data_IF_466633584257
#
_entry.id   IF_466633584257
#
_cell.length_a   1.000
_cell.length_b   1.000
_cell.length_c   1.000
_cell.angle_alpha   90.00
_cell.angle_beta   90.00
_cell.angle_gamma   90.00
#
_symmetry.space_group_name_H-M   'P 1'
#
loop_
_entity.id
_entity.type
_entity.pdbx_description
1 polymer ?
#
# COMPACT_ATOMS: atom_id res chain seq x y z
N UNK A 1 -2.02 -52.61 20.58
CA UNK A 1 -1.20 -51.42 20.42
C UNK A 1 -0.89 -50.16 21.91
N UNK A 2 0.16 -50.37 22.82
CA UNK A 2 -0.08 -49.43 23.77
C UNK A 2 0.50 -48.22 23.47
N UNK A 3 -0.64 -47.47 22.56
CA UNK A 3 0.03 -45.81 22.65
C UNK A 3 -0.18 -44.90 23.76
N UNK A 4 1.18 -44.59 24.51
CA UNK A 4 0.59 -43.33 25.96
C UNK A 4 0.49 -42.05 25.34
N UNK A 5 1.41 -41.90 24.06
CA UNK A 5 1.34 -40.47 23.21
C UNK A 5 -0.07 -40.64 22.21
N UNK A 6 -0.82 -40.03 22.88
CA UNK A 6 -1.99 -39.89 21.45
C UNK A 6 -2.20 -38.38 21.17
N UNK A 7 -2.01 -37.74 20.38
CA UNK A 7 -2.00 -36.34 19.79
C UNK A 7 -3.65 -35.72 19.86
N UNK A 8 -4.34 -36.78 19.16
CA UNK A 8 -5.39 -37.03 18.94
C UNK A 8 -6.82 -36.64 20.21
N UNK A 9 -6.32 -36.84 21.60
CA UNK A 9 -6.48 -36.20 22.44
C UNK A 9 -6.88 -34.54 22.53
N UNK A 10 -6.05 -33.59 22.04
CA UNK A 10 -6.42 -32.76 21.82
C UNK A 10 -7.44 -32.08 21.17
N UNK A 11 -7.49 -32.67 19.79
CA UNK A 11 -8.52 -32.54 18.68
C UNK A 11 -9.79 -32.98 18.75
N UNK A 12 -9.93 -33.72 20.08
CA UNK A 12 -11.68 -34.70 20.11
C UNK A 12 -12.68 -33.41 20.19
N UNK A 13 -12.79 -32.33 20.28
CA UNK A 13 -13.62 -31.67 20.40
C UNK A 13 -13.18 -30.22 19.83
N UNK A 14 -14.45 -29.07 19.72
CA UNK A 14 -13.91 -27.99 19.65
C UNK A 14 -13.06 -27.08 20.79
N UNK A 15 -13.47 -27.18 21.83
CA UNK A 15 -12.91 -26.76 23.16
C UNK A 15 -11.75 -27.20 22.89
N UNK A 16 -11.22 -28.71 22.95
CA UNK A 16 -9.89 -28.94 23.03
C UNK A 16 -9.01 -28.71 22.11
N UNK A 17 -9.23 -27.87 21.04
CA UNK A 17 -9.30 -27.40 19.80
C UNK A 17 -8.16 -25.69 19.85
N UNK A 18 -9.41 -25.36 20.66
CA UNK A 18 -9.54 -24.07 20.93
C UNK A 18 -8.41 -23.54 21.87
N UNK A 19 -8.32 -24.42 23.03
CA UNK A 19 -7.29 -24.31 24.05
C UNK A 19 -5.98 -24.96 23.72
N UNK A 20 -5.81 -25.11 22.83
CA UNK A 20 -4.47 -26.40 22.49
C UNK A 20 -3.95 -25.33 21.01
N UNK A 21 -4.69 -24.06 20.47
CA UNK A 21 -4.35 -23.49 19.41
C UNK A 21 -3.21 -22.54 19.48
N UNK A 22 -2.37 -22.81 18.67
CA UNK A 22 -0.86 -21.78 18.93
C UNK A 22 -1.20 -20.68 18.25
N UNK A 23 -2.27 -20.53 17.64
CA UNK A 23 -2.25 -18.93 16.89
C UNK A 23 -3.96 -18.79 16.70
N UNK A 24 -3.95 -17.21 17.09
CA UNK A 24 -5.55 -16.49 16.91
C UNK A 24 -4.89 -15.52 16.04
N UNK A 25 -6.57 -15.44 15.05
CA UNK A 25 -6.43 -14.26 14.47
C UNK A 25 -7.47 -13.27 14.93
N UNK A 26 -6.84 -12.20 14.83
CA UNK A 26 -6.87 -10.91 15.19
C UNK A 26 -6.91 -9.27 14.64
N UNK A 27 -8.39 -8.68 14.33
CA UNK A 27 -8.66 -7.73 13.73
C UNK A 27 -7.48 -6.61 13.20
N UNK A 28 -6.95 -6.21 14.41
CA UNK A 28 -6.10 -5.11 14.65
C UNK A 28 -4.46 -5.76 14.28
N UNK A 29 -4.75 -6.75 13.49
CA UNK A 29 -3.58 -7.74 12.64
C UNK A 29 -3.33 -7.01 11.39
N UNK A 30 -4.53 -6.70 11.01
CA UNK A 30 -5.13 -7.15 9.41
C UNK A 30 -5.08 -5.58 8.70
N UNK A 31 -4.56 -5.09 7.89
CA UNK A 31 -4.43 -4.03 7.08
C UNK A 31 -4.95 -4.20 6.05
N UNK A 32 -6.13 -3.19 5.37
CA UNK A 32 -7.27 -3.16 4.43
C UNK A 32 -6.22 -2.82 3.37
N UNK A 33 -5.95 -2.88 2.22
CA UNK A 33 -5.73 -2.37 1.01
C UNK A 33 -6.94 -1.33 -0.14
N UNK A 34 -6.75 -0.48 0.04
CA UNK A 34 -7.54 0.23 -1.09
C UNK A 34 -7.19 1.06 -2.04
N UNK A 35 -7.44 1.12 -3.24
CA UNK A 35 -7.33 1.78 -4.38
C UNK A 35 -7.82 3.21 -5.01
N UNK A 36 -7.11 4.02 -4.77
CA UNK A 36 -7.36 5.49 -4.74
C UNK A 36 -7.29 6.00 -6.26
N UNK A 37 -8.43 6.37 -6.75
CA UNK A 37 -8.17 7.31 -8.05
C UNK A 37 -9.07 8.96 -8.27
N UNK A 38 -8.55 9.48 -8.85
CA UNK A 38 -9.12 10.69 -9.51
C UNK A 38 -10.35 10.43 -9.49
N UNK A 39 -11.15 12.12 -9.31
CA UNK A 39 -12.40 12.19 -9.98
C UNK A 39 -13.38 12.21 -8.49
N UNK A 40 -14.65 12.14 -8.70
CA UNK A 40 -15.70 12.34 -7.65
C UNK A 40 -17.24 11.03 -8.08
N UNK A 41 -17.64 10.67 -6.82
CA UNK A 41 -18.64 9.62 -7.03
C UNK A 41 -17.73 7.95 -7.85
N UNK A 42 -16.62 8.18 -7.78
CA UNK A 42 -16.12 6.98 -8.64
C UNK A 42 -16.33 5.30 -7.55
N UNK A 43 -16.82 4.72 -8.32
CA UNK A 43 -16.63 3.76 -7.05
C UNK A 43 -16.61 2.14 -8.65
N UNK A 44 -15.44 1.94 -8.54
CA UNK A 44 -15.25 0.99 -10.10
C UNK A 44 -14.75 -0.10 -9.64
N UNK A 45 -15.67 -1.31 -9.85
CA UNK A 45 -15.03 -2.92 -9.24
C UNK A 45 -13.75 -2.95 -10.47
N UNK A 46 -13.05 -3.87 -9.69
CA UNK A 46 -11.32 -4.56 -10.68
C UNK A 46 -12.25 -5.76 -10.90
N UNK A 47 -12.15 -6.22 -12.48
CA UNK A 47 -12.56 -7.50 -12.79
C UNK A 47 -11.72 -8.46 -12.40
N UNK A 48 -10.32 -8.72 -12.07
CA UNK A 48 -9.71 -9.68 -11.56
C UNK A 48 -9.53 -9.68 -9.91
N UNK A 49 -10.15 -8.75 -9.25
CA UNK A 49 -10.34 -8.70 -8.20
C UNK A 49 -11.67 -8.85 -7.66
N UNK A 50 -12.77 -9.25 -7.90
CA UNK A 50 -14.16 -9.57 -7.43
C UNK A 50 -14.62 -8.79 -6.45
N UNK A 51 -15.15 -8.12 -6.28
CA UNK A 51 -15.41 -7.21 -4.95
C UNK A 51 -14.21 -6.23 -3.89
N UNK A 52 -13.42 -5.69 -4.91
CA UNK A 52 -12.49 -4.80 -5.02
C UNK A 52 -12.83 -3.96 -5.63
N UNK A 53 -12.48 -2.27 -5.35
CA UNK A 53 -13.17 -1.38 -5.84
C UNK A 53 -12.10 -0.38 -6.25
N UNK A 54 -12.09 0.33 -7.23
CA UNK A 54 -10.91 1.99 -7.19
C UNK A 54 -12.30 3.24 -7.10
N UNK A 55 -11.42 3.64 -6.22
CA UNK A 55 -13.03 4.50 -5.69
C UNK A 55 -11.85 6.21 -5.13
N UNK A 56 -12.68 7.23 -5.70
CA UNK A 56 -12.50 8.40 -5.52
C UNK A 56 -12.47 8.53 -4.42
N UNK A 57 -12.10 9.48 -3.92
CA UNK A 57 -11.42 9.90 -2.32
C UNK A 57 -13.05 10.29 -1.35
N UNK A 58 -14.22 10.39 -2.27
CA UNK A 58 -14.99 10.76 -1.45
C UNK A 58 -15.86 9.17 -1.49
N UNK A 59 -15.81 8.93 -2.35
CA UNK A 59 -16.29 7.15 -1.71
C UNK A 59 -15.45 6.34 -1.02
N UNK A 60 -14.29 6.41 -1.29
CA UNK A 60 -13.43 5.34 -0.10
C UNK A 60 -13.83 5.86 1.02
N UNK A 61 -14.31 7.30 1.77
CA UNK A 61 -14.01 7.54 2.97
C UNK A 61 -15.32 7.24 3.50
N UNK A 62 -16.57 6.50 2.57
CA UNK A 62 -17.66 5.88 3.04
C UNK A 62 -17.14 4.65 3.41
N UNK A 63 -16.40 3.82 1.98
CA UNK A 63 -15.92 2.36 2.39
C UNK A 63 -14.93 2.22 3.69
N UNK A 64 -14.38 3.18 3.97
CA UNK A 64 -13.06 3.21 5.27
C UNK A 64 -13.82 3.35 6.59
N UNK A 65 -14.99 3.69 6.14
CA UNK A 65 -16.31 4.31 7.53
C UNK A 65 -16.66 3.04 7.79
N UNK A 66 -16.88 2.11 6.80
CA UNK A 66 -17.46 0.67 7.08
C UNK A 66 -16.88 -0.14 7.77
N UNK A 67 -15.73 0.05 7.16
CA UNK A 67 -14.55 -0.95 7.69
C UNK A 67 -13.92 -0.68 9.34
N UNK A 68 -13.92 0.56 9.04
CA UNK A 68 -14.30 0.78 11.10
C UNK A 68 -15.06 0.51 11.79
N UNK A 69 -16.14 0.51 11.82
CA UNK A 69 -17.38 0.54 12.20
C UNK A 69 -16.81 -1.40 12.55
N UNK A 70 -16.60 -2.45 11.80
CA UNK A 70 -16.26 -3.71 11.94
C UNK A 70 -14.83 -3.86 12.96
N UNK A 71 -13.89 -2.65 13.15
CA UNK A 71 -13.02 -3.11 13.78
C UNK A 71 -11.73 -2.65 13.34
N UNK A 72 -11.65 -2.88 11.77
CA UNK A 72 -10.43 -2.90 10.73
C UNK A 72 -9.73 -1.95 10.91
N UNK A 73 -8.97 -1.19 11.89
CA UNK A 73 -8.49 0.14 12.08
C UNK A 73 -7.14 0.64 11.24
N UNK A 74 -6.25 -0.71 10.63
CA UNK A 74 -5.48 -0.33 9.61
C UNK A 74 -5.57 -0.25 7.99
N UNK A 75 -5.29 0.71 7.49
CA UNK A 75 -5.55 0.94 5.84
C UNK A 75 -3.87 1.38 5.40
N UNK A 76 -4.12 0.22 3.82
CA UNK A 76 -3.02 0.50 2.94
C UNK A 76 -3.41 1.19 1.64
N UNK A 77 -2.97 2.52 1.15
CA UNK A 77 -3.50 3.19 0.20
C UNK A 77 -2.31 3.24 -1.05
N UNK A 78 -2.99 2.40 -2.49
CA UNK A 78 -2.81 2.58 -3.88
C UNK A 78 -2.93 3.47 -4.49
N UNK A 79 -2.20 4.29 -5.06
CA UNK A 79 -2.90 5.50 -6.24
C UNK A 79 -3.29 4.71 -7.44
N UNK A 80 -4.20 5.49 -8.23
CA UNK A 80 -4.26 4.73 -9.74
C UNK A 80 -4.65 6.77 -10.13
N UNK A 81 -4.06 6.62 -11.49
CA UNK A 81 -3.94 8.01 -11.87
C UNK A 81 -3.66 7.73 -13.49
N UNK A 82 -4.41 8.63 -14.08
CA UNK A 82 -4.06 8.66 -16.04
C UNK A 82 -2.88 10.23 -16.27
N UNK A 83 -2.23 10.44 -14.78
CA UNK A 83 -1.26 12.12 -15.30
C UNK A 83 -0.15 10.76 -15.36
N UNK A 84 0.36 10.10 -16.30
CA UNK A 84 1.30 9.76 -16.37
C UNK A 84 2.52 10.31 -16.68
N UNK A 85 4.12 10.26 -16.68
CA UNK A 85 4.81 10.64 -17.15
C UNK A 85 6.04 9.90 -17.24
N UNK A 86 7.36 9.70 -17.73
CA UNK A 86 9.14 9.24 -17.75
C UNK A 86 8.98 9.56 -16.31
N UNK A 87 9.32 10.73 -15.69
CA UNK A 87 9.50 10.98 -14.52
C UNK A 87 8.96 11.01 -13.21
N UNK A 88 7.03 10.56 -13.50
CA UNK A 88 6.55 10.35 -12.57
C UNK A 88 5.85 11.76 -11.89
N UNK A 89 6.00 12.65 -12.65
CA UNK A 89 5.66 14.08 -11.97
C UNK A 89 4.87 14.24 -10.77
N UNK A 90 3.89 13.38 -11.20
CA UNK A 90 2.26 13.20 -10.07
C UNK A 90 2.57 12.62 -8.80
N UNK A 91 3.51 11.68 -8.96
CA UNK A 91 3.59 11.02 -7.32
C UNK A 91 3.75 11.67 -6.27
N UNK A 92 4.48 12.74 -6.44
CA UNK A 92 4.34 13.65 -5.06
C UNK A 92 2.98 15.33 -5.37
N UNK A 93 3.01 15.17 -6.20
CA UNK A 93 1.97 16.31 -6.50
C UNK A 93 0.95 16.39 -5.14
N UNK A 94 0.48 17.77 -5.58
CA UNK A 94 -0.23 17.61 -4.15
C UNK A 94 -2.11 17.08 -4.60
N UNK A 95 -1.81 16.96 -6.01
CA UNK A 95 -3.19 16.78 -7.00
C UNK A 95 -3.00 15.17 -6.61
N UNK A 96 -2.45 14.48 -6.13
CA UNK A 96 -2.09 13.09 -5.91
C UNK A 96 -3.28 12.36 -5.24
N UNK A 97 -4.44 11.05 -6.02
CA UNK A 97 -5.33 10.83 -5.42
C UNK A 97 -5.19 10.05 -3.73
N UNK A 98 -3.65 9.81 -3.47
CA UNK A 98 -3.56 9.16 -2.24
C UNK A 98 -3.00 10.45 -1.02
N UNK A 99 -2.53 11.56 -1.33
CA UNK A 99 -2.19 12.28 -0.66
C UNK A 99 -3.56 13.02 -0.26
N UNK A 100 -4.55 13.29 -1.20
CA UNK A 100 -5.75 13.83 -1.09
C UNK A 100 -6.78 13.05 0.23
N UNK A 101 -6.52 11.53 -0.16
CA UNK A 101 -7.06 10.34 0.68
C UNK A 101 -6.78 10.60 1.68
N UNK A 102 -5.41 10.56 1.85
CA UNK A 102 -4.79 10.59 3.61
C UNK A 102 -5.30 11.80 4.55
N UNK A 103 -5.26 13.39 3.34
CA UNK A 103 -5.58 14.18 3.82
C UNK A 103 -6.86 14.20 4.78
N UNK A 104 -7.83 13.78 3.71
CA UNK A 104 -9.68 14.10 3.89
C UNK A 104 -9.84 12.73 5.24
N UNK A 105 -8.96 11.46 5.01
CA UNK A 105 -9.45 10.65 6.45
C UNK A 105 -9.10 10.92 7.14
N UNK A 106 -7.77 11.46 7.19
CA UNK A 106 -7.24 12.08 8.68
C UNK A 106 -8.30 13.22 9.26
N UNK A 107 -8.88 14.10 8.47
CA UNK A 107 -9.85 15.10 8.75
C UNK A 107 -11.23 14.47 9.04
N UNK A 108 -11.79 13.35 8.89
CA UNK A 108 -12.70 13.27 9.17
C UNK A 108 -12.46 11.97 10.53
N UNK A 109 -11.03 10.97 10.63
CA UNK A 109 -10.92 10.38 11.24
C UNK A 109 -10.46 10.20 12.67
N UNK A 110 -9.57 11.14 12.29
CA UNK A 110 -8.17 11.44 13.35
C UNK A 110 -7.66 10.28 13.67
N UNK A 111 -7.36 9.76 14.80
CA UNK A 111 -6.77 8.96 15.25
C UNK A 111 -6.99 7.67 15.70
N UNK A 112 -8.31 7.17 15.06
CA UNK A 112 -9.06 6.20 14.73
C UNK A 112 -8.41 5.78 14.04
N UNK A 113 -7.84 5.79 12.82
CA UNK A 113 -7.46 5.18 11.89
C UNK A 113 -5.90 5.36 11.58
N UNK A 114 -4.99 4.23 11.29
CA UNK A 114 -3.58 4.19 10.86
C UNK A 114 -3.60 3.61 9.73
N UNK A 115 -3.09 4.94 8.98
CA UNK A 115 -3.22 4.73 7.19
C UNK A 115 -1.93 4.81 6.75
N UNK A 116 -1.74 3.50 6.11
CA UNK A 116 -0.33 3.60 4.98
C UNK A 116 -0.49 4.00 3.84
N UNK A 117 0.28 4.15 3.34
CA UNK A 117 0.69 4.38 1.65
C UNK A 117 1.63 3.76 1.21
N UNK A 118 1.00 3.16 -0.29
CA UNK A 118 2.40 3.13 -1.15
C UNK A 118 3.40 3.78 -1.29
N UNK A 119 4.81 3.51 -1.25
CA UNK A 119 5.93 4.61 -1.95
C UNK A 119 6.13 3.97 -3.41
N UNK A 120 6.01 4.49 -4.62
CA UNK A 120 6.43 3.47 -5.47
C UNK A 120 5.82 4.13 -6.63
N UNK A 121 6.55 4.37 -8.24
CA UNK A 121 6.14 5.18 -9.01
C UNK A 121 5.23 4.33 -10.56
N UNK A 122 5.02 2.81 -10.39
CA UNK A 122 4.66 2.26 -11.09
C UNK A 122 3.17 2.65 -11.61
N UNK A 123 2.35 3.35 -10.61
CA UNK A 123 1.06 4.08 -11.00
C UNK A 123 1.37 5.60 -11.32
N UNK A 124 2.57 5.85 -11.48
CA UNK A 124 2.65 7.04 -12.14
C UNK A 124 3.73 7.33 -13.31
N UNK A 125 4.20 6.18 -13.86
CA UNK A 125 4.84 6.29 -14.79
C UNK A 125 4.10 6.21 -16.20
N UNK A 126 4.49 6.41 -17.43
CA UNK A 126 4.04 6.17 -17.98
C UNK A 126 4.45 4.47 -19.10
N UNK A 127 5.64 4.37 -18.65
CA UNK A 127 6.05 2.84 -18.79
C UNK A 127 5.45 1.98 -17.70
N UNK A 128 4.66 2.08 -17.14
CA UNK A 128 4.32 0.70 -15.39
C UNK A 128 5.25 0.36 -14.99
N UNK A 129 6.85 1.46 -15.13
CA UNK A 129 8.04 1.03 -14.26
C UNK A 129 7.71 1.29 -12.95
N UNK A 130 8.37 1.14 -11.98
CA UNK A 130 8.65 0.96 -10.14
C UNK A 130 9.40 2.67 -10.40
N UNK A 131 10.12 3.02 -11.32
CA UNK A 131 11.05 3.87 -11.19
C UNK A 131 11.20 5.29 -12.27
N UNK A 132 12.01 6.12 -12.29
CA UNK A 132 12.43 7.15 -13.27
C UNK A 132 13.25 6.38 -14.63
N UNK A 133 12.59 6.22 -15.57
CA UNK A 133 13.21 5.95 -16.82
C UNK A 133 14.08 7.42 -17.69
N UNK A 134 15.48 6.43 -17.98
CA UNK A 134 16.64 7.35 -18.49
C UNK A 134 16.78 6.91 -19.45
N UNK A 135 16.89 6.80 -20.95
CA UNK A 135 17.59 6.05 -21.90
C UNK A 135 17.23 5.08 -21.66
N UNK A 136 15.81 4.91 -21.30
CA UNK A 136 14.76 3.18 -21.40
C UNK A 136 15.67 2.23 -20.59
N UNK A 137 16.01 2.78 -19.59
CA UNK A 137 16.98 2.36 -17.88
C UNK A 137 15.98 2.61 -16.95
N UNK A 138 16.06 1.79 -16.10
CA UNK A 138 15.56 2.56 -14.51
C UNK A 138 16.58 3.18 -14.16
N UNK A 139 16.51 4.44 -13.53
CA UNK A 139 17.67 5.06 -12.86
C UNK A 139 17.37 5.16 -11.47
N UNK A 140 18.24 4.54 -10.73
CA UNK A 140 18.09 3.78 -9.33
C UNK A 140 18.23 5.65 -8.57
N UNK A 141 18.90 5.99 -8.58
CA UNK A 141 18.87 7.41 -7.61
C UNK A 141 18.29 8.23 -7.97
N UNK A 142 17.29 8.68 -9.19
CA UNK A 142 16.63 9.71 -9.87
C UNK A 142 15.13 9.13 -9.04
N UNK A 143 14.82 8.09 -8.66
CA UNK A 143 13.71 7.07 -8.51
C UNK A 143 14.13 7.30 -6.86
N UNK A 144 14.79 6.98 -6.39
CA UNK A 144 15.22 7.43 -4.80
C UNK A 144 14.73 8.84 -4.66
N UNK A 145 15.38 10.05 -5.12
CA UNK A 145 14.73 11.53 -5.27
C UNK A 145 13.49 11.77 -5.48
N UNK A 146 12.86 10.72 -6.08
CA UNK A 146 11.33 11.37 -6.25
C UNK A 146 10.27 10.37 -5.07
N UNK A 147 10.96 9.38 -4.90
CA UNK A 147 10.21 8.65 -3.97
C UNK A 147 10.64 9.01 -2.46
N UNK A 148 11.62 9.91 -2.23
CA UNK A 148 11.77 10.81 -1.15
C UNK A 148 10.64 11.54 -0.86
N UNK A 149 10.52 12.51 -2.11
CA UNK A 149 9.40 13.44 -2.41
C UNK A 149 8.06 13.06 -1.90
N UNK A 150 7.63 11.77 -2.75
CA UNK A 150 6.67 11.32 -2.21
C UNK A 150 5.97 11.13 -0.95
N UNK A 151 7.24 10.11 -0.30
CA UNK A 151 6.75 9.86 0.56
C UNK A 151 6.86 11.00 2.31
N UNK A 152 7.73 12.48 1.99
CA UNK A 152 7.45 13.52 2.66
C UNK A 152 6.12 14.15 2.46
N UNK A 153 5.75 14.09 1.22
CA UNK A 153 4.11 15.22 0.86
C UNK A 153 3.53 13.66 1.35
N UNK A 154 3.28 12.77 1.52
CA UNK A 154 2.55 11.50 2.14
C UNK A 154 2.49 12.37 3.56
N UNK A 155 3.76 12.17 4.65
CA UNK A 155 4.00 12.67 5.78
C UNK A 155 3.44 13.97 5.88
N UNK A 156 3.31 14.89 5.09
CA UNK A 156 2.50 15.95 5.23
C UNK A 156 1.14 16.31 5.51
N UNK A 157 0.60 15.03 4.41
CA UNK A 157 -0.71 14.91 4.66
C UNK A 157 -1.42 14.21 5.89
N UNK A 158 -0.11 13.56 6.85
CA UNK A 158 -1.03 12.80 8.06
C UNK A 158 -0.33 11.49 7.62
N UNK A 159 -0.07 10.83 6.87
CA UNK A 159 0.41 9.49 6.99
C UNK A 159 1.19 9.06 7.76
N UNK A 160 0.61 7.78 8.37
CA UNK A 160 1.45 7.26 9.58
C UNK A 160 2.76 6.13 8.99
N UNK A 161 2.53 5.91 7.88
CA UNK A 161 3.23 4.73 7.47
C UNK A 161 3.69 5.52 5.99
N UNK A 162 4.71 4.91 5.68
CA UNK A 162 5.21 5.04 4.03
C UNK A 162 5.61 3.76 4.05
N UNK A 163 5.14 3.19 2.51
CA UNK A 163 5.46 2.02 2.54
C UNK A 163 6.37 1.84 1.07
N UNK A 164 7.69 2.18 1.08
CA UNK A 164 8.35 1.63 -0.34
C UNK A 164 8.33 0.00 -0.91
N UNK A 165 7.26 0.30 -2.05
CA UNK A 165 7.70 -0.95 -2.88
C UNK A 165 8.30 -0.98 -4.23
N UNK A 166 8.74 -0.11 -4.60
CA UNK A 166 9.77 0.23 -5.72
C UNK A 166 10.74 -0.82 -5.78
N UNK A 167 11.64 -1.24 -4.58
CA UNK A 167 12.90 -2.15 -4.95
C UNK A 167 14.20 -1.60 -5.54
N UNK A 168 14.25 -0.44 -5.20
CA UNK A 168 15.25 0.49 -5.45
C UNK A 168 16.57 0.54 -4.68
N UNK A 169 17.52 0.43 -4.67
CA UNK A 169 18.70 0.56 -3.97
C UNK A 169 19.18 1.60 -3.25
N UNK A 170 18.87 1.69 -1.89
CA UNK A 170 19.09 2.79 -0.89
C UNK A 170 18.13 3.24 -0.47
N UNK A 171 16.73 3.16 -1.26
CA UNK A 171 15.29 3.87 -0.69
C UNK A 171 15.54 3.95 0.59
N UNK A 172 15.39 3.55 1.02
CA UNK A 172 14.84 3.62 2.92
C UNK A 172 15.49 4.53 3.44
N UNK A 173 16.89 4.76 3.19
CA UNK A 173 18.06 5.59 3.78
C UNK A 173 17.68 6.77 2.75
N UNK A 174 17.72 7.10 1.58
CA UNK A 174 16.70 8.27 0.92
C UNK A 174 15.20 8.89 1.60
N UNK A 175 14.59 7.77 1.88
CA UNK A 175 13.34 8.30 2.47
C UNK A 175 13.19 8.95 3.64
N UNK A 176 14.05 8.31 4.86
CA UNK A 176 14.74 8.28 5.92
C UNK A 176 15.10 9.65 6.17
N UNK A 177 16.04 10.00 5.56
CA UNK A 177 17.00 11.40 5.20
C UNK A 177 15.69 12.74 5.17
N UNK A 178 15.25 12.45 4.14
CA UNK A 178 14.25 13.54 3.93
C UNK A 178 12.83 13.58 4.38
N UNK A 179 12.91 12.46 5.54
CA UNK A 179 11.94 12.91 6.50
C UNK A 179 12.38 13.35 7.67
N UNK A 180 14.01 12.85 7.93
CA UNK A 180 14.25 13.26 9.24
C UNK A 180 14.58 14.94 9.08
N UNK A 181 15.26 15.45 7.94
CA UNK A 181 15.58 16.94 7.51
C UNK A 181 14.26 17.86 7.42
N UNK A 182 13.24 17.29 7.03
CA UNK A 182 11.84 17.77 7.39
C UNK A 182 11.14 17.91 8.58
N UNK A 183 11.69 17.25 9.85
CA UNK A 183 10.81 16.73 10.76
C UNK A 183 10.17 16.22 11.22
N UNK A 184 9.45 15.08 10.27
CA UNK A 184 8.87 14.28 9.81
C UNK A 184 9.61 12.56 10.92
N UNK A 185 9.87 12.89 12.09
CA UNK A 185 10.99 11.73 12.72
C UNK A 185 10.06 10.26 12.92
N UNK A 186 8.59 10.78 13.46
CA UNK A 186 7.86 9.31 13.86
C UNK A 186 7.30 8.71 12.45
N UNK A 187 6.95 9.16 11.43
CA UNK A 187 6.71 8.84 10.21
C UNK A 187 7.02 7.33 10.05
N UNK A 188 6.68 5.90 10.52
CA UNK A 188 6.85 4.47 9.83
C UNK A 188 7.48 4.32 8.80
N UNK A 189 8.37 3.37 8.69
CA UNK A 189 8.68 3.32 6.97
C UNK A 189 8.69 1.42 7.29
N UNK A 190 7.65 1.16 6.17
CA UNK A 190 7.39 -0.41 6.17
C UNK A 190 7.79 -0.92 4.98
N UNK A 191 8.93 -1.06 5.21
CA UNK A 191 10.00 -1.34 4.01
C UNK A 191 9.00 -2.55 3.18
N UNK A 192 8.92 -2.85 1.95
CA UNK A 192 9.04 -4.26 1.28
C UNK A 192 10.36 -4.69 1.05
N UNK A 193 11.05 -5.04 2.08
CA UNK A 193 12.08 -5.58 2.22
C UNK A 193 12.79 -6.89 1.02
N UNK A 194 11.82 -7.58 0.84
CA UNK A 194 12.12 -9.15 -0.04
C UNK A 194 10.62 -9.14 -0.76
N UNK A 195 10.48 -8.22 -1.84
CA UNK A 195 9.46 -8.01 -2.78
C UNK A 195 10.48 -8.72 -4.19
N UNK A 196 9.77 -10.02 -4.40
CA UNK A 196 10.14 -10.86 -5.49
C UNK A 196 9.26 -10.75 -7.35
N UNK A 197 10.26 -10.88 -7.86
CA UNK A 197 9.34 -10.56 -9.20
C UNK A 197 8.58 -11.74 -9.50
N UNK A 198 7.53 -11.76 -8.81
CA UNK A 198 6.25 -12.74 -8.72
C UNK A 198 5.32 -12.76 -10.02
N UNK A 199 4.67 -13.67 -10.39
CA UNK A 199 3.63 -14.11 -11.21
C UNK A 199 2.05 -13.31 -10.76
N UNK A 200 2.12 -13.92 -9.38
CA UNK A 200 0.97 -13.64 -8.49
C UNK A 200 0.29 -11.97 -8.55
N UNK A 201 0.97 -11.12 -8.93
CA UNK A 201 0.49 -9.79 -9.08
C UNK A 201 -0.06 -9.14 -10.54
N UNK A 202 -0.67 -10.07 -11.51
CA UNK A 202 -1.32 -10.14 -12.68
C UNK A 202 -2.56 -8.75 -12.13
N UNK A 203 -3.83 -9.54 -10.90
CA UNK A 203 -4.88 -9.14 -10.83
C UNK A 203 -4.34 -7.58 -10.58
N UNK A 204 -3.32 -7.41 -9.72
CA UNK A 204 -2.86 -6.41 -8.88
C UNK A 204 -2.52 -4.90 -9.87
N UNK A 205 -1.62 -5.32 -11.28
CA UNK A 205 -1.11 -4.54 -12.07
C UNK A 205 -2.50 -4.22 -12.83
N UNK A 206 -3.52 -4.98 -13.09
CA UNK A 206 -5.06 -4.33 -13.91
C UNK A 206 -5.74 -3.35 -12.77
N UNK A 207 -5.54 -3.59 -11.23
CA UNK A 207 -5.96 -2.45 -10.28
C UNK A 207 -5.84 -1.57 -9.86
N UNK A 208 -4.30 -1.20 -10.55
CA UNK A 208 -3.75 -0.08 -10.06
C UNK A 208 -3.44 0.47 -11.57
N UNK A 209 -3.51 -0.45 -12.75
CA UNK A 209 -3.31 0.04 -14.23
C UNK A 209 -2.02 0.48 -14.08
N UNK A 210 -0.84 -0.59 -13.79
CA UNK A 210 0.35 -0.42 -13.75
C UNK A 210 1.20 -1.76 -14.39
N UNK A 211 0.47 -2.27 -15.31
CA UNK A 211 1.09 -3.30 -15.85
C UNK A 211 2.55 -2.65 -17.30
N UNK A 212 3.67 -3.13 -16.43
CA UNK A 212 4.57 -2.57 -17.89
C UNK A 212 4.27 -2.65 -18.83
N UNK A 213 4.49 -1.33 -19.89
CA UNK A 213 4.33 -1.37 -21.03
C UNK A 213 5.13 -2.80 -22.34
N UNK A 214 6.66 -2.50 -21.92
CA UNK A 214 7.77 -3.53 -22.36
C UNK A 214 8.14 -3.75 -21.32
N UNK A 215 8.78 -5.23 -20.99
CA UNK A 215 9.72 -5.90 -19.83
C UNK A 215 9.32 -7.04 -19.20
N UNK A 216 10.03 -6.84 -18.22
CA UNK A 216 9.61 -7.70 -17.05
C UNK A 216 10.41 -6.97 -15.63
N UNK A 217 9.75 -7.09 -14.38
CA UNK A 217 10.34 -6.21 -13.55
C UNK A 217 11.49 -7.14 -12.65
N UNK A 218 12.46 -7.74 -13.17
CA UNK A 218 13.71 -8.58 -13.13
C UNK A 218 14.67 -7.97 -13.08
#
# INVERSE_FOLDING_TARGET
>A
MDLYNRPRRLRRNPLTRELASETILNVNRLIQPYFVTDGSGVKDEINGLPGIYRESVDSLISSVSEDLNLGVKNIMLFGVTDRKDQMASSAADADNPVIKAVKALKDKHGDDILIGADVCLCAYTDTGHCGVTIDGNINNDKSVEVLSLMALNLAQAGCDIVAPSDMMDGRVQGIRQTLETNDFYDTIIMAYTAKYASAYYGPFREAANSAPGKGDRK
#
